data_IF_344370079247
#
_entry.id   IF_344370079247
#
_cell.length_a   1.000
_cell.length_b   1.000
_cell.length_c   1.000
_cell.angle_alpha   90.00
_cell.angle_beta   90.00
_cell.angle_gamma   90.00
#
_symmetry.space_group_name_H-M   'P 1'
#
loop_
_entity.id
_entity.type
_entity.pdbx_description
1 polymer ?
#
# COMPACT_ATOMS: atom_id res chain seq x y z
N UNK A 1 -8.08 -24.43 3.40
CA UNK A 1 -6.52 -24.30 3.06
C UNK A 1 -6.72 -22.60 2.84
N UNK A 2 -5.67 -21.70 3.49
CA UNK A 2 -5.12 -20.24 3.29
C UNK A 2 -4.41 -20.10 2.02
N UNK A 3 -4.71 -19.16 0.96
CA UNK A 3 -3.82 -18.77 0.08
C UNK A 3 -2.93 -18.07 0.35
N UNK A 4 -2.50 -17.64 1.77
CA UNK A 4 -1.48 -17.02 2.32
C UNK A 4 -1.89 -16.35 3.62
N UNK A 5 -0.90 -16.81 4.65
CA UNK A 5 -1.13 -16.80 6.27
C UNK A 5 -1.44 -15.24 6.71
N UNK A 6 -2.32 -15.16 7.58
CA UNK A 6 -3.12 -13.94 8.05
C UNK A 6 -1.88 -13.38 8.54
N UNK A 7 -1.44 -13.90 9.24
CA UNK A 7 -0.12 -13.57 10.46
C UNK A 7 0.57 -12.53 9.89
N UNK A 8 1.27 -13.47 8.70
CA UNK A 8 2.26 -12.83 8.05
C UNK A 8 2.19 -11.91 7.32
N UNK A 9 0.87 -12.08 6.53
CA UNK A 9 0.35 -10.78 6.05
C UNK A 9 0.29 -9.72 6.48
N UNK A 10 -0.67 -9.91 8.39
CA UNK A 10 -0.93 -8.83 8.80
C UNK A 10 0.92 -7.75 9.30
N UNK A 11 1.63 -8.51 10.19
CA UNK A 11 2.73 -8.46 10.27
C UNK A 11 3.42 -7.69 8.90
N UNK A 12 3.70 -8.03 7.88
CA UNK A 12 4.10 -7.30 6.93
C UNK A 12 3.68 -6.37 6.35
N UNK A 13 2.20 -5.82 6.92
CA UNK A 13 1.18 -4.13 6.48
C UNK A 13 2.07 -3.37 7.71
N UNK A 14 2.23 -4.18 8.92
CA UNK A 14 2.73 -3.31 10.09
C UNK A 14 4.04 -2.87 9.72
N UNK A 15 4.68 -3.72 9.67
CA UNK A 15 6.34 -3.65 9.57
C UNK A 15 6.50 -2.41 8.25
N UNK A 16 5.61 -2.36 7.26
CA UNK A 16 6.51 -2.17 6.19
C UNK A 16 5.48 -0.63 5.38
N UNK A 17 4.19 -0.74 6.54
CA UNK A 17 3.43 0.38 6.15
C UNK A 17 3.08 1.29 7.57
N UNK A 18 3.08 0.76 8.43
CA UNK A 18 1.83 1.05 9.78
C UNK A 18 3.44 1.90 10.52
N UNK A 19 3.91 1.21 10.79
CA UNK A 19 5.11 1.64 11.62
C UNK A 19 6.04 2.74 10.88
N UNK A 20 6.02 2.69 9.46
CA UNK A 20 6.35 3.93 8.75
C UNK A 20 5.99 5.45 8.61
N UNK A 21 4.36 5.41 8.27
CA UNK A 21 3.67 6.34 8.02
C UNK A 21 3.06 6.91 9.88
N UNK A 22 2.94 5.95 10.82
CA UNK A 22 2.00 6.62 11.66
C UNK A 22 2.18 7.27 12.64
N UNK A 23 1.42 8.41 13.07
CA UNK A 23 2.01 9.62 13.35
C UNK A 23 3.38 10.73 12.54
N UNK A 24 3.57 10.17 11.83
CA UNK A 24 4.81 11.05 11.07
C UNK A 24 4.07 12.09 9.67
N UNK A 25 5.12 13.38 9.75
CA UNK A 25 4.52 13.98 8.61
C UNK A 25 5.06 13.36 7.15
N UNK A 26 4.33 12.43 6.23
CA UNK A 26 4.58 11.85 5.04
C UNK A 26 5.99 12.22 4.16
N UNK A 27 6.08 13.48 3.94
CA UNK A 27 6.70 14.10 2.84
C UNK A 27 8.51 14.62 4.00
N UNK A 28 8.40 14.67 5.23
CA UNK A 28 9.86 14.57 5.54
C UNK A 28 10.42 13.45 6.20
N UNK A 29 9.30 12.29 7.25
CA UNK A 29 9.47 11.32 7.74
C UNK A 29 9.82 10.08 7.39
N UNK A 30 8.93 9.92 5.99
CA UNK A 30 8.76 8.86 4.82
C UNK A 30 9.50 8.67 4.06
N UNK A 31 11.13 8.28 4.18
CA UNK A 31 11.75 8.21 2.75
C UNK A 31 10.76 7.90 1.42
N UNK A 32 10.16 6.82 1.36
CA UNK A 32 9.49 6.62 0.18
C UNK A 32 8.69 7.29 -0.25
N UNK A 33 8.02 8.46 0.35
CA UNK A 33 7.05 9.71 0.10
C UNK A 33 7.82 10.66 0.28
N UNK A 34 9.04 11.19 0.04
CA UNK A 34 9.67 12.00 0.21
C UNK A 34 9.28 12.48 -1.31
N UNK A 35 9.00 13.83 -1.38
CA UNK A 35 8.66 14.50 -2.61
C UNK A 35 7.53 13.84 -3.43
N UNK A 36 7.15 13.42 -2.40
CA UNK A 36 5.97 12.79 -2.99
C UNK A 36 4.31 13.68 -2.85
N UNK A 37 3.48 14.29 -3.47
CA UNK A 37 2.52 14.91 -2.87
C UNK A 37 1.25 14.09 -2.58
N UNK A 38 0.93 14.18 -1.04
CA UNK A 38 0.48 12.69 0.05
C UNK A 38 -1.02 12.27 -0.42
N UNK A 39 -1.08 12.38 -1.77
CA UNK A 39 -3.03 12.44 -1.82
C UNK A 39 -3.08 10.90 -1.66
N UNK A 40 -4.46 10.28 -1.52
CA UNK A 40 -4.70 8.93 -0.92
C UNK A 40 -4.15 7.85 -2.11
N UNK A 41 -4.62 8.58 -3.79
CA UNK A 41 -3.86 8.20 -5.09
C UNK A 41 -2.62 7.61 -5.27
N UNK A 42 -1.48 8.43 -4.52
CA UNK A 42 -0.26 8.37 -4.72
C UNK A 42 0.16 7.18 -3.32
N UNK A 43 -0.76 7.76 -2.32
CA UNK A 43 0.07 6.73 -1.46
C UNK A 43 -0.72 4.74 -1.04
N UNK A 44 -1.48 5.02 -1.90
CA UNK A 44 -1.92 3.48 -2.41
C UNK A 44 -1.32 3.29 -3.03
N UNK A 45 -0.49 3.57 -4.18
CA UNK A 45 0.35 3.61 -5.52
C UNK A 45 1.52 3.20 -4.78
N UNK A 46 2.10 3.98 -3.95
CA UNK A 46 3.08 3.77 -3.81
C UNK A 46 3.33 2.85 -2.33
N UNK A 47 2.49 2.46 -1.47
CA UNK A 47 2.15 1.26 -0.42
C UNK A 47 1.95 0.02 -1.10
N UNK A 48 1.25 0.14 -2.05
CA UNK A 48 1.39 -1.00 -3.27
C UNK A 48 2.99 -1.42 -3.67
N UNK A 49 3.60 -0.11 -4.60
CA UNK A 49 5.19 -0.70 -4.84
C UNK A 49 6.00 -1.23 -3.49
N UNK A 50 5.57 -0.88 -2.61
CA UNK A 50 6.11 -1.35 -0.86
C UNK A 50 5.87 -2.60 -0.28
N UNK A 51 4.29 -3.33 -0.93
CA UNK A 51 4.20 -4.18 -0.55
C UNK A 51 4.06 -5.72 -1.68
N UNK A 52 3.80 -5.37 -2.78
CA UNK A 52 3.88 -6.45 -3.85
C UNK A 52 5.21 -7.25 -3.96
N UNK A 53 6.29 -6.67 -4.11
CA UNK A 53 7.55 -7.52 -4.17
C UNK A 53 7.58 -7.76 -3.15
N UNK A 54 7.55 -7.89 -1.93
CA UNK A 54 7.16 -8.46 -0.64
C UNK A 54 6.19 -9.61 0.21
N UNK A 55 5.67 -9.90 -0.54
CA UNK A 55 4.66 -11.05 -0.60
C UNK A 55 5.15 -12.12 -1.13
N UNK A 56 5.08 -13.18 -0.03
CA UNK A 56 6.50 -14.62 0.05
C UNK A 56 5.41 -15.71 -0.94
N UNK A 57 4.10 -15.15 -1.21
CA UNK A 57 3.29 -16.03 -1.88
C UNK A 57 1.53 -15.65 -2.22
N UNK A 58 1.81 -15.91 -3.39
CA UNK A 58 0.15 -15.17 -4.02
C UNK A 58 0.57 -14.10 -4.76
N UNK A 59 -0.51 -12.86 -4.98
CA UNK A 59 -0.20 -11.69 -5.60
C UNK A 59 -1.28 -10.52 -5.26
N UNK A 60 -0.32 -9.03 -4.93
CA UNK A 60 -1.58 -8.38 -4.11
C UNK A 60 -2.38 -8.45 -5.39
N UNK A 61 -4.25 -7.96 -5.21
CA UNK A 61 -4.90 -7.91 -5.79
C UNK A 61 -5.63 -6.68 -6.10
N UNK A 62 -5.79 -5.97 -4.50
CA UNK A 62 -6.52 -4.78 -4.38
C UNK A 62 -5.94 -4.15 -3.23
N UNK A 63 -5.48 -3.09 -2.98
CA UNK A 63 -5.48 -2.19 -1.97
C UNK A 63 -6.23 -0.59 -1.97
N UNK A 64 -7.01 -0.99 -0.82
CA UNK A 64 -8.20 0.06 -0.10
C UNK A 64 -7.80 0.81 0.39
N UNK A 65 -7.88 2.33 0.28
CA UNK A 65 -7.06 3.04 1.15
C UNK A 65 -8.13 4.16 1.51
N UNK A 66 -8.39 4.44 2.79
CA UNK A 66 -9.49 4.98 3.05
C UNK A 66 -8.71 6.55 3.85
N UNK A 67 -9.07 7.83 3.45
CA UNK A 67 -8.40 8.99 4.06
C UNK A 67 -9.41 8.86 5.03
N UNK A 68 -10.95 8.61 4.56
CA UNK A 68 -11.96 8.93 5.56
C UNK A 68 -13.19 8.12 5.48
N UNK A 69 -14.05 7.89 6.62
CA UNK A 69 -15.35 7.13 6.05
C UNK A 69 -15.96 7.28 4.80
N UNK A 70 -15.50 8.40 4.06
CA UNK A 70 -16.37 8.68 3.15
C UNK A 70 -15.26 8.88 1.60
N UNK A 71 -14.29 8.89 1.94
CA UNK A 71 -13.20 9.00 1.02
C UNK A 71 -12.30 7.77 0.93
N UNK A 72 -12.16 7.07 -0.37
CA UNK A 72 -11.75 5.91 -0.32
C UNK A 72 -10.55 5.80 -2.11
N UNK A 73 -9.52 5.41 -1.83
CA UNK A 73 -9.23 4.72 -3.50
C UNK A 73 -9.08 3.59 -3.26
N UNK A 74 -9.08 2.91 -4.37
CA UNK A 74 -8.72 1.45 -4.78
C UNK A 74 -8.05 1.22 -5.91
N UNK A 75 -6.84 0.75 -5.58
CA UNK A 75 -5.32 0.78 -6.18
C UNK A 75 -5.24 -0.67 -6.92
N UNK A 76 -5.28 -1.61 -7.89
CA UNK A 76 -5.13 -3.03 -8.24
C UNK A 76 -3.76 -3.20 -9.35
N UNK A 77 -2.80 -1.97 -9.30
CA UNK A 77 -1.83 -2.33 -10.22
C UNK A 77 -1.77 -1.56 -11.36
N UNK A 78 -0.45 -1.12 -11.69
CA UNK A 78 -0.15 -0.61 -13.05
C UNK A 78 -0.59 -1.38 -14.65
N UNK A 79 -1.30 -2.70 -14.38
CA UNK A 79 -0.98 -3.89 -15.43
C UNK A 79 -3.00 -3.72 -15.28
N UNK A 80 -3.57 -3.17 -15.00
CA UNK A 80 -5.56 -2.60 -15.65
C UNK A 80 -5.14 -1.85 -16.14
N UNK A 81 -4.76 -1.27 -16.80
CA UNK A 81 -4.81 -0.28 -18.02
C UNK A 81 -4.32 -0.78 -19.17
N UNK A 82 -5.36 -0.78 -20.10
CA UNK A 82 -5.87 -1.31 -21.41
C UNK A 82 -4.33 -2.32 -21.95
N UNK A 83 -4.79 -3.69 -22.68
CA UNK A 83 -4.46 -4.39 -24.06
C UNK A 83 -5.06 -3.09 -24.88
N UNK A 84 -4.14 -2.82 -25.88
CA UNK A 84 -4.22 -1.94 -27.04
C UNK A 84 -3.68 -3.50 -28.08
#
# INVERSE_FOLDING_TARGET
GMVLDLKTLKKLVIDEIIEKVDHKNLNVDVPFLKDVIPTAENLAIYFWEVLEPKLQSGKLQELKLYESPRNFVVYRGKSHGRVD
#
